data_IF_178191097637
#
_entry.id   IF_178191097637
#
_cell.length_a   1.000
_cell.length_b   1.000
_cell.length_c   1.000
_cell.angle_alpha   90.00
_cell.angle_beta   90.00
_cell.angle_gamma   90.00
#
_symmetry.space_group_name_H-M   'P 1'
#
loop_
_entity.id
_entity.type
_entity.pdbx_description
1 polymer ?
#
# COMPACT_ATOMS: atom_id res chain seq x y z
N UNK A 1 11.79 6.11 18.65
CA UNK A 1 10.98 4.87 18.71
C UNK A 1 12.08 3.77 18.93
N UNK A 2 12.90 3.98 18.03
CA UNK A 2 14.26 2.82 17.90
C UNK A 2 14.99 2.51 19.01
N UNK A 3 15.51 3.85 19.82
CA UNK A 3 16.30 4.16 21.11
C UNK A 3 15.62 3.49 22.39
N UNK A 4 13.85 3.28 21.97
CA UNK A 4 13.06 2.85 23.13
C UNK A 4 12.88 1.27 23.14
N UNK A 5 13.46 0.85 22.00
CA UNK A 5 13.44 -1.21 22.01
C UNK A 5 12.05 -1.20 21.06
N UNK A 6 11.05 -0.35 20.65
CA UNK A 6 10.03 -0.35 19.74
C UNK A 6 9.84 -1.29 18.82
N UNK A 7 11.12 -1.51 17.50
CA UNK A 7 10.95 -2.53 16.89
C UNK A 7 11.62 -4.02 17.37
N UNK A 8 11.23 -4.75 16.87
CA UNK A 8 11.79 -5.79 16.93
C UNK A 8 13.44 -6.17 16.67
N UNK A 9 13.89 -7.23 16.80
CA UNK A 9 15.48 -7.36 16.54
C UNK A 9 15.88 -7.90 15.45
N UNK A 10 14.63 -8.18 14.55
CA UNK A 10 15.16 -8.41 12.76
C UNK A 10 14.51 -7.05 12.18
N UNK A 11 14.08 -6.29 12.43
CA UNK A 11 13.55 -5.22 11.88
C UNK A 11 14.40 -4.37 10.58
N UNK A 12 15.59 -4.73 10.29
CA UNK A 12 16.71 -4.13 9.19
C UNK A 12 16.50 -5.21 8.32
N UNK A 13 16.24 -6.19 8.55
CA UNK A 13 15.69 -7.53 7.62
C UNK A 13 15.05 -8.53 7.28
N UNK A 14 13.79 -8.05 8.32
CA UNK A 14 12.35 -8.68 8.04
C UNK A 14 12.05 -7.85 6.70
N UNK A 15 11.56 -8.83 5.88
CA UNK A 15 10.63 -9.03 4.75
C UNK A 15 8.98 -8.32 5.35
N UNK A 16 8.50 -8.40 4.22
CA UNK A 16 6.81 -8.35 4.14
C UNK A 16 6.31 -9.17 4.55
N UNK A 17 6.55 -10.64 4.64
CA UNK A 17 5.94 -11.71 4.99
C UNK A 17 6.43 -11.49 6.31
N UNK A 18 7.48 -11.84 6.81
CA UNK A 18 7.95 -12.03 7.78
C UNK A 18 7.41 -11.10 9.42
N UNK A 19 7.71 -9.83 8.56
CA UNK A 19 6.92 -8.98 9.55
C UNK A 19 5.25 -9.02 9.73
N UNK A 20 4.98 -9.32 8.57
CA UNK A 20 3.46 -9.84 8.72
C UNK A 20 3.31 -11.18 9.76
N UNK A 21 3.95 -11.87 10.02
CA UNK A 21 4.25 -13.12 10.55
C UNK A 21 4.61 -12.89 11.94
N UNK A 22 4.93 -11.83 12.08
CA UNK A 22 5.50 -11.14 13.25
C UNK A 22 3.64 -10.80 14.20
N UNK A 23 2.81 -10.05 13.71
CA UNK A 23 1.73 -10.07 13.55
C UNK A 23 0.61 -11.03 14.12
N UNK A 24 0.75 -11.49 13.40
CA UNK A 24 -0.24 -12.69 13.12
C UNK A 24 -0.14 -13.67 14.18
N UNK A 25 1.28 -13.80 14.33
CA UNK A 25 1.72 -14.32 15.84
C UNK A 25 2.32 -13.56 17.38
N UNK A 26 1.44 -12.47 17.03
CA UNK A 26 1.77 -11.33 18.44
C UNK A 26 2.68 -10.89 19.02
N UNK A 27 3.64 -11.34 18.09
CA UNK A 27 5.19 -10.64 18.33
C UNK A 27 5.39 -9.42 18.07
N UNK A 28 4.71 -8.25 16.92
CA UNK A 28 4.56 -7.20 16.68
C UNK A 28 3.37 -6.67 17.00
N UNK A 29 2.95 -5.76 17.97
CA UNK A 29 1.86 -5.48 18.25
C UNK A 29 0.95 -4.34 16.38
N UNK A 30 1.89 -3.84 16.32
CA UNK A 30 1.35 -2.87 15.33
C UNK A 30 2.28 -3.33 14.07
N UNK A 31 1.63 -3.29 12.86
CA UNK A 31 2.08 -3.39 11.47
C UNK A 31 1.38 -2.25 10.85
N UNK A 32 2.23 -1.43 10.02
CA UNK A 32 1.54 -0.35 9.42
C UNK A 32 2.01 -0.77 7.58
N UNK A 33 0.70 -1.02 7.50
CA UNK A 33 0.53 -1.64 5.80
C UNK A 33 -0.38 -0.96 5.04
N UNK A 34 -0.75 -1.68 4.12
CA UNK A 34 -1.95 -1.51 3.18
C UNK A 34 -3.62 -2.37 3.58
N UNK A 35 -4.45 -2.24 2.99
CA UNK A 35 -5.39 -2.83 3.68
C UNK A 35 -5.52 -4.08 2.58
N UNK A 36 -4.39 -4.51 1.35
CA UNK A 36 -4.03 -5.79 1.20
C UNK A 36 -3.51 -7.27 2.24
N UNK A 37 -3.58 -6.15 3.70
CA UNK A 37 -2.80 -7.57 4.50
C UNK A 37 -4.18 -7.90 5.07
N UNK A 38 -5.51 -7.44 4.81
CA UNK A 38 -6.86 -8.15 5.23
C UNK A 38 -7.27 -9.44 4.85
N UNK A 39 -6.59 -9.63 3.54
CA UNK A 39 -6.46 -11.11 2.48
C UNK A 39 -5.60 -11.91 3.44
N UNK A 40 -4.30 -11.60 3.89
CA UNK A 40 -3.24 -12.39 4.53
C UNK A 40 -3.99 -12.71 5.98
N UNK A 41 -3.85 -11.78 6.59
CA UNK A 41 -5.02 -12.20 7.62
C UNK A 41 -6.23 -13.66 7.78
N UNK A 42 -7.10 -13.63 6.82
CA UNK A 42 -7.94 -14.39 6.31
C UNK A 42 -7.71 -15.59 5.32
N UNK A 43 -6.09 -15.78 5.64
CA UNK A 43 -5.83 -17.14 4.72
C UNK A 43 -4.76 -17.49 6.21
N UNK A 44 -4.22 -16.84 6.88
CA UNK A 44 -3.06 -17.11 7.34
C UNK A 44 -3.08 -17.01 9.23
N UNK A 45 -4.16 -16.04 9.45
CA UNK A 45 -4.40 -16.36 11.37
C UNK A 45 -6.08 -15.74 11.02
N UNK A 46 -6.72 -16.48 10.73
CA UNK A 46 -8.13 -16.63 11.07
C UNK A 46 -8.97 -15.64 12.36
N UNK A 47 -8.24 -16.31 13.18
CA UNK A 47 -8.83 -16.43 14.20
C UNK A 47 -8.36 -15.79 15.38
N UNK A 48 -6.83 -14.83 14.75
CA UNK A 48 -6.20 -13.43 15.51
C UNK A 48 -6.43 -12.40 15.41
N UNK A 49 -6.78 -12.16 17.24
CA UNK A 49 -7.93 -10.62 17.65
C UNK A 49 -6.93 -9.49 16.89
N UNK A 50 -6.77 -9.13 15.28
CA UNK A 50 -6.26 -7.76 14.83
C UNK A 50 -7.54 -7.07 14.63
N UNK A 51 -7.01 -5.90 15.03
CA UNK A 51 -7.91 -5.16 14.26
C UNK A 51 -7.35 -3.97 13.50
N UNK A 52 -8.45 -2.92 13.25
CA UNK A 52 -7.80 -1.63 12.38
C UNK A 52 -8.04 -0.43 12.88
N UNK A 53 -6.71 0.03 12.75
CA UNK A 53 -6.85 1.92 13.32
C UNK A 53 -6.58 2.64 12.19
N UNK A 54 -6.79 3.86 11.71
CA UNK A 54 -5.91 5.31 11.00
C UNK A 54 -4.85 5.17 11.83
N UNK A 55 -3.35 5.39 10.54
CA UNK A 55 -2.44 6.19 11.25
C UNK A 55 -2.34 7.37 11.82
N UNK A 56 -2.07 7.11 13.40
CA UNK A 56 -2.15 8.33 14.03
C UNK A 56 -1.55 9.91 13.82
N UNK A 57 -2.39 10.74 14.34
CA UNK A 57 -1.54 12.24 13.38
C UNK A 57 -0.48 12.29 14.48
N UNK A 58 0.54 12.71 13.73
CA UNK A 58 2.03 13.03 14.51
C UNK A 58 1.69 14.38 14.95
N UNK A 59 1.73 14.43 16.70
CA UNK A 59 1.89 15.78 16.69
C UNK A 59 2.83 16.77 16.62
N UNK A 60 2.43 18.18 16.32
CA UNK A 60 3.03 18.89 15.42
C UNK A 60 3.28 19.08 13.38
N UNK A 61 3.17 18.01 13.32
CA UNK A 61 2.99 17.81 12.05
C UNK A 61 1.81 18.54 11.30
N UNK A 62 1.80 18.78 9.77
CA UNK A 62 1.04 19.63 9.42
C UNK A 62 -0.13 18.44 9.13
N UNK A 63 -0.29 17.26 8.97
CA UNK A 63 -0.86 16.23 8.40
C UNK A 63 -2.17 15.59 9.58
N UNK A 64 -3.08 15.14 9.29
CA UNK A 64 -4.19 15.04 9.89
C UNK A 64 -4.28 13.06 9.89
N UNK A 65 -5.29 12.66 10.82
CA UNK A 65 -5.01 11.31 10.61
C UNK A 65 -5.99 10.49 9.43
N UNK A 66 -6.69 11.91 8.90
CA UNK A 66 -8.23 11.67 7.96
C UNK A 66 -7.69 11.87 6.08
N UNK A 67 -6.31 11.58 6.66
CA UNK A 67 -5.41 11.74 4.96
C UNK A 67 -5.50 10.07 4.67
N UNK A 68 -5.62 9.55 2.83
CA UNK A 68 -5.42 8.36 2.49
C UNK A 68 -3.76 8.33 1.90
N UNK A 69 -3.73 7.84 1.75
CA UNK A 69 -2.35 7.20 0.70
C UNK A 69 -3.09 6.20 -0.30
N UNK A 70 -3.66 6.54 -1.50
CA UNK A 70 -4.12 5.80 -2.47
C UNK A 70 -3.28 4.84 -3.23
N UNK A 71 -2.68 3.45 -3.36
CA UNK A 71 -2.19 2.53 -4.81
C UNK A 71 -3.34 2.35 -5.46
N UNK A 72 -2.77 2.81 -6.61
CA UNK A 72 -3.64 2.53 -7.67
C UNK A 72 -3.16 1.17 -8.75
N UNK A 73 -4.12 0.07 -9.38
CA UNK A 73 -3.59 -0.88 -9.62
C UNK A 73 -4.05 -0.38 -11.35
N UNK A 74 -3.54 -0.40 -12.18
CA UNK A 74 -3.87 -0.19 -13.40
C UNK A 74 -4.17 -0.81 -14.63
N UNK A 75 -4.53 -1.44 -15.34
CA UNK A 75 -5.07 -2.77 -15.92
C UNK A 75 -4.50 -1.59 -17.41
N UNK A 76 -3.46 -2.60 -18.31
CA UNK A 76 -3.38 -2.01 -19.31
C UNK A 76 -2.93 -2.88 -20.79
N UNK A 77 -3.08 -2.80 -21.82
CA UNK A 77 -3.81 -3.23 -22.84
C UNK A 77 -2.21 -3.48 -23.78
N UNK A 78 -1.20 -4.10 -23.69
CA UNK A 78 0.51 -4.02 -24.40
C UNK A 78 0.24 -3.87 -25.61
N UNK A 79 1.56 -3.64 -26.18
CA UNK A 79 2.01 -3.39 -27.80
C UNK A 79 1.82 -5.03 -28.21
N UNK A 80 2.00 -5.83 -27.29
CA UNK A 80 1.73 -7.37 -28.09
C UNK A 80 0.42 -8.08 -28.05
N UNK A 81 -0.41 -7.36 -27.30
CA UNK A 81 -1.57 -7.67 -27.55
C UNK A 81 -2.47 -6.99 -29.62
N UNK A 82 -1.26 -5.66 -29.65
CA UNK A 82 -1.72 -5.03 -30.70
C UNK A 82 -0.69 -5.97 -32.41
N UNK A 83 0.08 -6.20 -31.81
CA UNK A 83 1.11 -7.34 -32.47
C UNK A 83 0.09 -8.72 -32.78
N UNK A 84 -0.56 -8.92 -32.28
CA UNK A 84 -0.51 -10.09 -32.41
C UNK A 84 -2.84 -10.05 -32.74
N UNK A 85 -3.13 -8.95 -32.64
CA UNK A 85 -4.48 -8.72 -33.32
C UNK A 85 -5.06 -9.46 -31.92
N UNK A 86 -5.35 -9.51 -31.03
CA UNK A 86 -5.88 -9.60 -29.79
C UNK A 86 -6.54 -8.46 -28.72
N UNK A 87 -6.51 -7.01 -29.68
CA UNK A 87 -7.00 -5.90 -28.35
C UNK A 87 -8.05 -6.30 -27.99
N UNK A 88 -9.31 -6.77 -29.12
CA UNK A 88 -10.59 -6.76 -28.96
C UNK A 88 -11.00 -7.62 -27.98
N UNK A 89 -10.25 -9.04 -28.07
CA UNK A 89 -10.07 -9.82 -26.96
C UNK A 89 -10.00 -9.30 -25.42
N UNK A 90 -8.53 -8.84 -25.64
CA UNK A 90 -8.26 -8.22 -24.35
C UNK A 90 -9.21 -7.04 -23.86
N UNK A 91 -10.24 -6.31 -24.48
CA UNK A 91 -11.23 -5.22 -24.30
C UNK A 91 -11.83 -6.04 -23.66
N UNK A 92 -12.43 -7.31 -24.23
CA UNK A 92 -13.48 -8.06 -24.06
C UNK A 92 -13.74 -8.62 -21.97
N UNK A 93 -11.91 -8.93 -22.43
CA UNK A 93 -11.69 -9.32 -20.51
C UNK A 93 -11.76 -8.35 -19.74
N UNK A 94 -11.03 -6.95 -20.50
CA UNK A 94 -10.67 -6.12 -19.38
C UNK A 94 -12.29 -5.57 -19.08
N UNK A 95 -13.86 -5.24 -19.78
CA UNK A 95 -14.97 -4.81 -19.54
C UNK A 95 -15.75 -6.28 -18.65
N UNK A 96 -15.14 -7.40 -19.11
CA UNK A 96 -15.79 -8.41 -17.81
C UNK A 96 -15.03 -8.46 -16.41
N UNK A 97 -13.62 -8.36 -16.57
CA UNK A 97 -13.13 -8.43 -15.19
C UNK A 97 -13.39 -7.13 -13.85
N UNK A 98 -14.03 -5.93 -14.85
CA UNK A 98 -13.92 -4.54 -14.31
C UNK A 98 -15.83 -4.69 -13.93
N UNK A 99 -16.35 -5.61 -14.39
CA UNK A 99 -18.09 -5.69 -14.22
C UNK A 99 -17.94 -5.61 -12.88
N UNK A 100 -19.35 -5.42 -12.30
CA UNK A 100 -19.82 -5.32 -10.78
C UNK A 100 -19.91 -7.03 -10.39
N UNK A 101 -20.36 -8.23 -11.29
CA UNK A 101 -20.12 -9.14 -10.94
C UNK A 101 -19.40 -9.96 -10.72
N UNK A 102 -18.04 -9.39 -11.51
CA UNK A 102 -16.65 -10.03 -11.44
C UNK A 102 -15.57 -9.45 -10.60
N UNK A 103 -15.69 -8.26 -10.18
CA UNK A 103 -15.51 -7.57 -9.18
C UNK A 103 -15.85 -8.22 -7.60
N UNK A 104 -17.33 -8.69 -7.84
CA UNK A 104 -17.98 -9.12 -6.42
C UNK A 104 -17.13 -10.27 -6.00
N UNK A 105 -16.87 -11.39 -6.85
CA UNK A 105 -16.37 -12.71 -6.76
C UNK A 105 -14.59 -12.35 -6.51
N UNK A 106 -14.04 -11.69 -6.91
CA UNK A 106 -12.78 -11.40 -6.63
C UNK A 106 -12.31 -10.69 -5.16
N UNK A 107 -12.90 -9.49 -5.33
CA UNK A 107 -13.30 -9.00 -3.90
C UNK A 107 -13.35 -9.73 -2.63
N UNK A 108 -14.77 -10.55 -2.84
CA UNK A 108 -14.78 -11.09 -1.81
C UNK A 108 -13.79 -12.50 -1.21
N UNK A 109 -13.56 -12.93 -2.54
CA UNK A 109 -12.22 -14.15 -2.37
C UNK A 109 -11.16 -13.63 -1.91
N UNK A 110 -10.83 -12.61 -2.12
CA UNK A 110 -9.07 -11.29 -1.64
C UNK A 110 -9.56 -11.21 -1.19
N UNK A 111 -10.72 -10.85 -0.39
CA UNK A 111 -10.83 -9.58 1.06
C UNK A 111 -10.11 -8.34 0.47
N UNK A 112 -10.07 -7.91 -0.77
CA UNK A 112 -10.04 -6.90 -1.18
C UNK A 112 -10.57 -6.02 -1.36
N UNK A 113 -10.43 -4.46 -1.38
CA UNK A 113 -11.81 -3.38 -1.72
C UNK A 113 -12.07 -3.16 -2.91
N UNK A 114 -12.98 -2.84 -3.20
CA UNK A 114 -13.82 -3.02 -5.16
C UNK A 114 -13.22 -1.37 -5.08
N UNK A 115 -12.71 -1.67 -6.45
CA UNK A 115 -11.48 -0.19 -7.06
C UNK A 115 -12.67 0.75 -7.60
N UNK A 116 -13.53 0.51 -7.59
CA UNK A 116 -15.47 1.31 -7.71
C UNK A 116 -16.11 1.45 -7.18
N UNK A 117 -16.53 2.85 -7.42
CA UNK A 117 -17.85 2.47 -6.31
C UNK A 117 -19.18 1.44 -6.56
N UNK A 118 -19.39 0.88 -5.41
CA UNK A 118 -20.57 -0.42 -5.73
C UNK A 118 -21.23 -0.61 -4.58
N UNK A 119 -22.32 -0.71 -4.60
CA UNK A 119 -22.83 -1.33 -3.47
C UNK A 119 -22.39 -2.43 -2.74
N UNK A 120 -21.38 -2.73 -1.84
CA UNK A 120 -20.90 -3.55 -1.15
C UNK A 120 -21.59 -4.32 -0.06
N UNK A 121 -22.97 -3.87 -0.11
CA UNK A 121 -23.90 -3.95 1.42
C UNK A 121 -23.75 -5.53 1.73
N UNK A 122 -24.07 -6.17 0.11
CA UNK A 122 -24.58 -7.50 0.11
C UNK A 122 -23.38 -8.19 -0.14
N UNK A 123 -21.80 -7.93 0.08
CA UNK A 123 -20.67 -8.76 -0.17
C UNK A 123 -20.26 -9.47 0.81
N UNK A 124 -19.88 -10.61 1.15
CA UNK A 124 -19.35 -11.37 1.73
C UNK A 124 -18.03 -11.69 2.45
N UNK A 125 -17.62 -9.76 3.15
CA UNK A 125 -16.50 -8.96 3.73
C UNK A 125 -16.39 -9.57 5.07
N UNK A 126 -15.37 -9.66 5.35
CA UNK A 126 -14.59 -10.02 6.36
C UNK A 126 -14.48 -8.88 7.56
N UNK A 127 -14.91 -8.63 8.91
CA UNK A 127 -15.33 -7.32 9.55
C UNK A 127 -13.92 -6.18 9.27
N UNK A 128 -12.87 -7.08 9.26
CA UNK A 128 -11.61 -6.24 9.33
C UNK A 128 -11.67 -5.57 7.82
N UNK A 129 -12.43 -5.83 6.89
CA UNK A 129 -12.55 -5.07 5.19
C UNK A 129 -13.66 -3.96 5.97
N UNK A 130 -14.88 -4.18 6.73
CA UNK A 130 -15.47 -3.16 6.73
C UNK A 130 -15.02 -2.29 7.92
N UNK A 131 -14.33 -2.76 8.75
CA UNK A 131 -13.67 -1.52 9.36
C UNK A 131 -12.59 -0.69 8.68
N UNK A 132 -12.13 -0.92 7.77
CA UNK A 132 -11.27 -0.38 6.95
C UNK A 132 -11.94 0.58 5.78
N UNK A 133 -12.98 0.25 5.56
CA UNK A 133 -14.39 0.83 4.40
C UNK A 133 -14.67 1.91 5.44
N UNK A 134 -14.97 1.31 7.00
CA UNK A 134 -15.62 2.60 7.97
C UNK A 134 -14.29 3.54 7.96
N UNK A 135 -12.77 3.30 7.88
CA UNK A 135 -11.99 4.46 8.17
C UNK A 135 -11.70 5.42 7.24
N UNK A 136 -11.92 4.43 5.95
CA UNK A 136 -12.08 5.31 4.38
C UNK A 136 -13.32 5.85 4.29
N UNK A 137 -14.73 5.57 4.81
CA UNK A 137 -15.56 6.74 4.86
C UNK A 137 -15.29 8.24 5.67
N UNK A 138 -14.18 8.34 6.73
CA UNK A 138 -14.51 9.32 7.37
C UNK A 138 -12.81 10.15 6.72
N UNK A 139 -12.41 9.53 5.63
CA UNK A 139 -11.43 10.79 5.43
C UNK A 139 -11.87 11.84 4.37
N UNK A 140 -10.88 12.95 4.61
CA UNK A 140 -11.36 13.98 4.00
C UNK A 140 -10.29 13.94 2.88
N UNK A 141 -9.33 13.69 2.88
CA UNK A 141 -8.41 14.08 1.12
C UNK A 141 -7.93 12.59 1.05
N UNK A 142 -7.25 12.66 0.15
CA UNK A 142 -6.40 11.28 -0.66
C UNK A 142 -4.91 11.84 -1.29
N UNK A 143 -4.01 11.04 -1.36
CA UNK A 143 -3.05 11.18 -1.94
C UNK A 143 -2.24 10.46 -2.92
N UNK A 144 -2.22 10.21 -4.03
CA UNK A 144 -1.41 9.08 -4.62
C UNK A 144 -0.03 8.66 -4.30
N UNK A 145 0.26 7.24 -4.30
CA UNK A 145 1.28 6.80 -3.50
C UNK A 145 2.54 7.41 -4.22
N UNK A 146 3.85 7.66 -3.49
CA UNK A 146 5.41 8.15 -3.98
C UNK A 146 5.30 7.31 -5.75
N UNK A 147 5.32 6.47 -5.22
CA UNK A 147 6.10 5.76 -7.07
C UNK A 147 4.91 5.97 -8.20
N UNK A 148 3.60 6.54 -7.73
CA UNK A 148 2.54 6.86 -8.86
C UNK A 148 3.24 8.71 -9.53
N UNK A 149 3.78 9.33 -8.79
CA UNK A 149 4.33 10.57 -9.16
C UNK A 149 5.48 10.65 -9.44
N UNK A 150 6.48 9.75 -8.95
CA UNK A 150 7.80 9.89 -9.59
C UNK A 150 8.66 8.61 -10.15
N UNK A 151 9.41 9.18 -10.79
CA UNK A 151 10.14 7.74 -11.18
C UNK A 151 10.81 6.78 -10.32
N UNK A 152 10.78 5.73 -10.51
CA UNK A 152 11.57 4.51 -9.42
C UNK A 152 12.59 4.37 -9.10
N UNK A 153 13.53 4.82 -10.12
CA UNK A 153 14.91 5.26 -9.82
C UNK A 153 14.92 6.05 -8.92
N UNK A 154 14.05 7.15 -8.33
CA UNK A 154 14.83 8.10 -7.58
C UNK A 154 13.78 7.47 -6.18
N UNK A 155 12.56 7.47 -6.51
CA UNK A 155 11.76 6.74 -5.11
C UNK A 155 12.23 5.45 -4.45
N UNK A 156 12.85 4.11 -4.91
CA UNK A 156 13.39 2.34 -4.28
C UNK A 156 14.79 3.15 -3.78
N UNK A 157 15.80 3.64 -3.90
CA UNK A 157 16.64 4.19 -3.30
C UNK A 157 16.54 4.71 -2.03
N UNK A 158 16.21 6.11 -3.13
CA UNK A 158 16.15 7.49 -1.59
C UNK A 158 14.71 7.12 -0.55
N UNK A 159 13.99 6.03 -0.55
CA UNK A 159 13.28 5.78 0.40
C UNK A 159 13.28 4.64 0.95
N UNK A 160 14.01 3.18 0.36
CA UNK A 160 13.83 2.60 1.10
C UNK A 160 15.35 2.22 1.87
N UNK A 161 16.27 2.54 0.66
CA UNK A 161 18.03 2.84 1.57
C UNK A 161 17.68 3.77 2.44
N UNK A 162 17.09 4.76 2.26
CA UNK A 162 17.39 5.89 3.17
C UNK A 162 16.29 5.20 4.56
N UNK A 163 15.51 4.77 4.55
CA UNK A 163 14.89 5.07 6.13
C UNK A 163 15.77 3.63 6.51
N UNK A 164 16.63 2.96 5.93
CA UNK A 164 17.61 1.78 6.46
C UNK A 164 18.93 2.48 7.27
N UNK A 165 19.10 3.82 6.41
CA UNK A 165 20.80 4.77 6.95
C UNK A 165 19.91 5.59 7.98
N UNK A 166 18.95 6.48 7.92
CA UNK A 166 18.61 6.64 9.28
C UNK A 166 18.45 5.71 10.40
N UNK A 167 17.81 4.50 10.15
CA UNK A 167 17.97 3.83 11.28
C UNK A 167 19.01 3.33 12.28
N UNK A 168 19.91 3.17 10.62
CA UNK A 168 21.57 2.80 11.19
C UNK A 168 21.95 3.79 11.84
N UNK A 169 21.78 4.88 11.85
CA UNK A 169 22.17 6.43 12.02
C UNK A 169 23.27 6.54 11.11
N UNK A 170 23.65 5.81 9.90
CA UNK A 170 24.62 6.11 8.68
C UNK A 170 24.04 7.97 8.15
N UNK A 171 23.19 8.25 7.79
CA UNK A 171 22.24 9.11 7.51
C UNK A 171 21.17 9.73 8.27
N UNK A 172 21.53 11.06 7.96
CA UNK A 172 20.90 12.13 9.08
C UNK A 172 18.86 12.09 8.16
N UNK A 173 17.98 12.55 8.56
CA UNK A 173 16.61 12.81 8.02
C UNK A 173 16.95 13.71 6.78
N UNK A 174 17.95 15.16 7.00
CA UNK A 174 17.71 16.17 6.06
C UNK A 174 18.99 15.82 5.11
N UNK A 175 20.11 15.00 5.44
CA UNK A 175 20.94 14.26 3.83
C UNK A 175 19.83 13.03 3.32
N UNK A 176 19.05 12.23 3.76
CA UNK A 176 18.06 11.43 2.98
C UNK A 176 17.12 12.41 2.23
N UNK A 177 16.69 13.37 2.59
CA UNK A 177 15.68 14.20 2.26
C UNK A 177 15.95 14.90 0.73
N UNK A 178 17.26 15.43 1.24
CA UNK A 178 18.82 16.46 0.25
C UNK A 178 18.83 15.49 -0.83
N UNK A 179 19.22 14.30 -1.09
CA UNK A 179 19.74 13.00 -1.71
C UNK A 179 18.36 12.70 -2.28
N UNK A 180 17.29 12.65 -2.08
CA UNK A 180 16.19 12.52 -2.70
C UNK A 180 15.66 13.37 -3.72
N UNK A 181 15.38 14.71 -2.98
CA UNK A 181 15.17 16.04 -3.81
C UNK A 181 16.37 16.19 -5.37
N UNK A 182 17.60 15.89 -4.93
CA UNK A 182 18.49 16.02 -6.08
C UNK A 182 18.23 14.92 -6.99
N UNK A 183 17.81 13.74 -6.61
CA UNK A 183 17.72 12.87 -7.37
C UNK A 183 16.50 13.51 -8.48
N UNK A 184 15.57 13.46 -7.75
CA UNK A 184 14.20 14.05 -8.83
C UNK A 184 14.58 15.35 -9.63
N UNK A 185 15.80 16.15 -9.21
CA UNK A 185 16.07 17.23 -10.30
C UNK A 185 16.84 16.49 -11.40
N UNK A 186 17.71 15.89 -11.01
CA UNK A 186 18.85 15.18 -12.11
C UNK A 186 17.85 14.86 -13.32
N UNK A 187 16.87 14.11 -12.80
CA UNK A 187 15.68 13.43 -13.42
C UNK A 187 15.29 14.02 -14.26
N UNK A 188 14.67 15.53 -13.99
CA UNK A 188 13.99 16.24 -14.59
C UNK A 188 14.86 16.48 -15.62
N UNK A 189 15.49 17.01 -15.32
CA UNK A 189 17.10 17.98 -16.60
C UNK A 189 17.37 16.88 -17.18
N UNK A 190 17.33 15.86 -16.63
CA UNK A 190 17.71 14.52 -17.87
C UNK A 190 16.40 14.16 -19.28
N UNK A 191 15.58 14.30 -18.67
CA UNK A 191 14.43 13.72 -19.22
C UNK A 191 13.89 14.63 -20.01
N UNK A 192 14.02 16.11 -19.54
CA UNK A 192 12.72 16.96 -20.13
C UNK A 192 13.71 18.25 -20.83
#
# INVERSE_FOLDING_TARGET
LLDKGYFTSGYLADDFPTAAGLLFTGKAPIFSNGSWVAGMIKDQAPDAPIGVMAFPAVEGAPGTNTELVINSVVLTITRGAVANGTVDAAKEFLNYYTSAAAVKVWSEATQSLAPYTHDTSSWAYDPIIQDISGIIATSTSSAPFLDMLEDYACNVPHTWDASQGILTGDLTPQQAGDDHEQCVIDLIETKY
#
